data_IF_215574261709
#
_entry.id   IF_215574261709
#
_cell.length_a   1.000
_cell.length_b   1.000
_cell.length_c   1.000
_cell.angle_alpha   90.00
_cell.angle_beta   90.00
_cell.angle_gamma   90.00
#
_symmetry.space_group_name_H-M   'P 1'
#
loop_
_entity.id
_entity.type
_entity.pdbx_description
1 polymer ?
#
# COMPACT_ATOMS: atom_id res chain seq x y z
N UNK A 1 13.15 -20.04 16.79
CA UNK A 1 12.40 -19.72 15.56
C UNK A 1 12.94 -19.16 14.62
N UNK A 2 13.04 -19.47 13.17
CA UNK A 2 13.63 -18.69 12.33
C UNK A 2 12.79 -18.50 10.86
N UNK A 3 12.53 -17.59 10.12
CA UNK A 3 11.81 -17.36 9.49
C UNK A 3 12.60 -17.50 7.94
N UNK A 4 11.68 -18.47 7.26
CA UNK A 4 12.36 -18.23 5.82
C UNK A 4 11.97 -17.01 5.23
N UNK A 5 12.82 -16.26 5.00
CA UNK A 5 12.27 -14.82 3.66
C UNK A 5 12.93 -15.39 2.38
N UNK A 6 11.80 -15.21 1.46
CA UNK A 6 11.82 -14.98 -0.27
C UNK A 6 11.81 -13.38 -0.36
N UNK A 7 12.60 -13.65 -1.61
CA UNK A 7 12.36 -12.21 -1.99
C UNK A 7 12.08 -11.99 -3.39
N UNK A 8 11.63 -12.90 -4.32
CA UNK A 8 11.51 -13.21 -5.41
C UNK A 8 9.87 -14.35 -5.96
N UNK A 9 9.03 -14.40 -4.78
CA UNK A 9 7.77 -15.19 -5.08
C UNK A 9 6.65 -14.03 -5.34
N UNK A 10 6.56 -12.83 -4.52
CA UNK A 10 5.64 -11.80 -4.85
C UNK A 10 6.20 -11.05 -6.28
N UNK A 11 5.20 -11.14 -6.71
CA UNK A 11 5.18 -9.72 -8.37
C UNK A 11 5.33 -8.60 -8.03
N UNK A 12 5.18 -8.26 -6.70
CA UNK A 12 5.39 -6.44 -5.99
C UNK A 12 6.74 -6.79 -5.79
N UNK A 13 8.07 -7.68 -5.45
CA UNK A 13 9.12 -7.47 -5.18
C UNK A 13 9.09 -7.74 -3.30
N UNK A 14 7.46 -7.54 -2.67
CA UNK A 14 7.90 -7.94 -1.04
C UNK A 14 8.17 -9.03 -0.71
N UNK A 15 8.94 -8.98 0.13
CA UNK A 15 9.34 -10.82 1.26
C UNK A 15 8.09 -11.08 1.45
N UNK A 16 8.15 -12.59 1.11
CA UNK A 16 7.75 -13.26 1.97
C UNK A 16 7.84 -14.37 2.41
N UNK A 17 7.15 -14.18 4.24
CA UNK A 17 7.51 -15.39 4.85
C UNK A 17 7.06 -16.92 4.98
N UNK A 18 8.17 -17.71 5.59
CA UNK A 18 7.56 -18.88 5.40
C UNK A 18 8.27 -20.08 6.19
N UNK A 19 7.59 -21.04 6.90
CA UNK A 19 8.35 -21.89 8.08
C UNK A 19 8.69 -21.65 9.20
N UNK A 20 8.44 -20.61 10.24
CA UNK A 20 6.52 -19.86 9.82
C UNK A 20 6.46 -18.83 9.30
N UNK A 21 5.77 -18.56 8.85
CA UNK A 21 5.14 -17.52 8.37
C UNK A 21 4.75 -16.52 9.51
N UNK A 22 5.84 -15.13 9.67
CA UNK A 22 5.79 -14.58 10.37
C UNK A 22 5.18 -13.12 11.01
N UNK A 23 4.53 -12.87 9.34
CA UNK A 23 4.29 -11.96 8.62
C UNK A 23 2.66 -11.31 9.19
N UNK A 24 2.19 -13.04 9.44
CA UNK A 24 0.74 -13.14 9.03
C UNK A 24 0.30 -12.91 10.96
N UNK A 25 1.45 -12.66 12.08
CA UNK A 25 1.03 -12.74 13.29
C UNK A 25 -0.25 -11.79 13.61
N UNK A 26 -1.52 -12.29 14.33
CA UNK A 26 -2.33 -11.45 14.62
C UNK A 26 -1.94 -10.48 15.48
N UNK A 27 -2.47 -8.89 14.99
CA UNK A 27 -2.99 -7.86 15.46
C UNK A 27 -3.99 -7.60 16.46
N UNK A 28 -3.82 -7.51 17.90
CA UNK A 28 -5.17 -7.28 18.94
C UNK A 28 -4.48 -7.90 20.47
N UNK A 29 -5.04 -6.89 20.85
CA UNK A 29 -5.28 -7.31 22.32
C UNK A 29 -5.55 -9.07 23.05
N UNK A 30 -6.15 -9.86 22.04
CA UNK A 30 -6.83 -11.03 23.08
C UNK A 30 -5.75 -11.93 22.75
N UNK A 31 -4.64 -12.07 22.14
CA UNK A 31 -3.58 -12.92 21.90
C UNK A 31 -2.33 -11.67 21.23
N UNK A 32 -1.72 -11.64 22.77
CA UNK A 32 -0.41 -10.60 22.70
C UNK A 32 0.48 -11.57 21.88
N UNK A 33 0.87 -12.50 20.71
CA UNK A 33 2.23 -13.19 20.22
C UNK A 33 3.12 -12.08 20.39
N UNK A 34 2.96 -11.05 19.58
CA UNK A 34 4.36 -10.11 19.58
C UNK A 34 5.08 -9.75 21.12
N UNK A 35 4.32 -10.05 21.90
CA UNK A 35 4.92 -10.05 22.95
C UNK A 35 5.85 -10.81 23.49
N UNK A 36 6.06 -11.92 22.86
CA UNK A 36 7.05 -13.27 23.13
C UNK A 36 8.29 -12.67 22.16
N UNK A 37 8.22 -12.46 21.72
CA UNK A 37 9.67 -11.61 20.99
C UNK A 37 10.17 -10.52 21.81
N UNK A 38 11.42 -11.04 22.24
CA UNK A 38 11.98 -9.95 22.98
C UNK A 38 13.61 -10.16 22.24
N UNK A 39 14.40 -9.10 23.03
CA UNK A 39 15.78 -8.63 22.42
C UNK A 39 16.65 -10.05 22.83
N UNK A 40 17.54 -10.51 22.25
CA UNK A 40 18.92 -11.74 23.04
C UNK A 40 19.56 -10.66 23.52
N UNK A 41 19.80 -9.33 23.54
CA UNK A 41 20.76 -8.80 24.51
C UNK A 41 20.17 -8.65 25.65
N UNK A 42 20.46 -8.70 26.65
CA UNK A 42 20.84 -8.43 27.86
C UNK A 42 20.42 -7.00 27.97
N UNK A 43 19.03 -6.27 28.31
CA UNK A 43 18.50 -4.68 28.23
C UNK A 43 18.27 -4.22 27.05
N UNK A 44 18.26 -5.15 26.08
CA UNK A 44 18.35 -4.54 24.63
C UNK A 44 16.57 -4.73 24.63
N UNK A 45 16.26 -3.88 23.05
CA UNK A 45 14.73 -3.45 22.94
C UNK A 45 14.70 -3.69 21.67
N UNK A 46 13.23 -3.87 20.97
CA UNK A 46 13.08 -4.50 19.85
C UNK A 46 12.36 -3.35 19.66
N UNK A 47 12.66 -2.32 18.36
CA UNK A 47 11.71 -1.18 18.16
C UNK A 47 11.04 -1.68 16.65
N UNK A 48 9.94 -1.17 16.30
CA UNK A 48 9.28 -1.21 15.19
C UNK A 48 8.84 0.21 14.68
N UNK A 49 8.82 0.33 13.44
CA UNK A 49 8.92 1.67 12.73
C UNK A 49 8.34 1.12 11.42
N UNK A 50 7.44 1.97 11.03
CA UNK A 50 6.37 2.09 10.10
C UNK A 50 6.52 3.38 9.09
N UNK A 51 6.18 3.10 7.60
CA UNK A 51 6.12 4.22 7.07
C UNK A 51 4.79 4.65 7.03
N UNK A 52 4.53 6.14 7.56
CA UNK A 52 3.07 6.70 7.36
C UNK A 52 2.46 6.89 5.93
N UNK A 53 1.61 5.86 5.83
CA UNK A 53 0.80 5.56 4.28
C UNK A 53 1.59 5.90 2.96
N UNK A 54 2.51 4.88 3.21
CA UNK A 54 3.74 4.90 2.08
C UNK A 54 2.93 4.52 0.51
N UNK A 55 2.03 3.78 0.38
CA UNK A 55 0.72 3.72 -0.60
C UNK A 55 0.93 4.91 -1.47
N UNK A 56 -0.33 5.73 -0.54
CA UNK A 56 -0.61 6.65 -0.98
C UNK A 56 0.39 7.70 -1.48
N UNK A 57 1.47 7.99 -0.37
CA UNK A 57 2.97 8.89 -1.30
C UNK A 57 3.14 8.49 -2.54
N UNK A 58 3.79 7.47 -2.71
CA UNK A 58 4.03 6.62 -3.64
C UNK A 58 2.96 6.89 -5.39
N UNK A 59 1.68 6.28 -4.74
CA UNK A 59 0.43 6.94 -5.75
C UNK A 59 0.40 8.30 -6.02
N UNK A 60 0.61 9.02 -5.41
CA UNK A 60 0.40 10.89 -5.81
C UNK A 60 2.27 11.08 -6.47
N UNK A 61 3.21 10.08 -5.95
CA UNK A 61 4.41 10.72 -6.77
C UNK A 61 4.32 9.60 -8.09
N UNK A 62 3.72 9.01 -8.58
CA UNK A 62 3.75 8.09 -9.41
C UNK A 62 2.62 8.57 -10.62
N UNK A 63 1.44 9.23 -10.10
CA UNK A 63 0.68 9.80 -10.56
C UNK A 63 1.01 11.53 -11.11
N UNK A 64 1.45 11.80 -10.12
CA UNK A 64 1.83 13.50 -10.16
C UNK A 64 0.47 14.11 -9.83
N UNK A 65 -0.27 13.69 -9.09
CA UNK A 65 -1.75 14.20 -8.79
C UNK A 65 -1.02 15.60 -7.52
N UNK A 66 -1.10 16.70 -8.01
CA UNK A 66 -0.85 17.98 -6.74
C UNK A 66 -2.04 18.37 -5.70
N UNK A 67 -3.02 17.78 -5.91
CA UNK A 67 -3.58 17.39 -5.06
C UNK A 67 -3.48 16.77 -3.76
N UNK A 68 -3.36 16.04 -3.95
CA UNK A 68 -2.43 14.77 -3.09
C UNK A 68 -1.25 15.14 -2.85
N UNK A 69 0.06 15.31 -3.92
CA UNK A 69 0.81 16.02 -3.25
C UNK A 69 1.26 16.93 -2.38
N UNK A 70 -0.38 18.48 -2.28
CA UNK A 70 -0.18 19.01 -1.83
C UNK A 70 -0.71 18.72 0.17
N UNK A 71 -1.59 17.93 0.01
CA UNK A 71 -2.14 17.27 1.02
C UNK A 71 -1.27 16.62 2.24
N UNK A 72 -0.31 15.28 1.49
CA UNK A 72 1.01 15.06 2.02
C UNK A 72 1.70 15.71 2.41
N UNK A 73 2.00 16.90 2.04
CA UNK A 73 2.98 17.99 2.12
C UNK A 73 2.61 18.81 3.40
N UNK A 74 1.26 19.51 3.70
CA UNK A 74 0.35 19.82 4.54
C UNK A 74 0.62 19.20 6.03
N UNK A 75 0.63 17.38 6.17
CA UNK A 75 0.23 16.28 6.42
C UNK A 75 -1.47 16.49 6.98
N UNK A 76 -2.30 16.36 6.20
CA UNK A 76 -3.49 16.48 5.86
C UNK A 76 -3.88 14.99 6.38
N UNK A 77 -4.93 15.04 7.48
CA UNK A 77 -5.61 13.72 7.92
C UNK A 77 -6.44 13.10 7.22
N UNK A 78 -5.98 12.71 5.87
CA UNK A 78 -7.27 12.04 4.94
C UNK A 78 -7.86 11.11 6.04
N UNK A 79 -7.50 10.32 6.91
CA UNK A 79 -8.72 9.37 7.52
C UNK A 79 -9.91 9.90 7.95
N UNK A 80 -9.71 11.11 8.85
CA UNK A 80 -10.40 12.14 9.24
C UNK A 80 -11.53 12.90 8.03
N UNK A 81 -10.98 13.24 7.40
CA UNK A 81 -11.45 13.32 6.18
C UNK A 81 -12.35 12.38 5.13
N UNK A 82 -11.69 11.27 5.47
CA UNK A 82 -13.03 9.89 5.03
C UNK A 82 -13.86 9.58 5.39
N UNK A 83 -13.78 9.59 7.01
CA UNK A 83 -14.74 9.43 7.94
C UNK A 83 -15.42 10.74 7.88
N UNK A 84 -15.51 11.55 7.76
CA UNK A 84 -16.35 12.85 8.00
C UNK A 84 -17.36 12.68 6.46
N UNK A 85 -16.94 12.45 5.14
CA UNK A 85 -17.47 12.41 3.98
C UNK A 85 -18.31 11.05 3.84
N UNK A 86 -17.76 9.79 4.86
CA UNK A 86 -18.80 8.61 4.46
C UNK A 86 -20.13 9.33 5.88
N UNK A 87 -20.11 9.79 6.75
CA UNK A 87 -21.18 10.26 7.74
C UNK A 87 -21.75 11.48 7.15
N UNK A 88 -21.44 12.43 6.29
CA UNK A 88 -22.00 13.47 5.98
C UNK A 88 -23.40 12.54 4.60
N UNK A 89 -22.37 11.52 4.54
CA UNK A 89 -23.41 10.45 3.36
C UNK A 89 -24.36 9.68 3.84
N UNK A 90 -24.72 9.83 5.39
CA UNK A 90 -25.60 9.18 6.43
C UNK A 90 -25.38 7.89 6.92
N UNK A 91 -23.82 7.65 6.91
CA UNK A 91 -23.69 6.49 7.64
C UNK A 91 -22.42 7.30 8.68
N UNK A 92 -22.74 6.78 9.97
CA UNK A 92 -21.60 7.23 11.01
C UNK A 92 -20.55 6.30 11.39
N UNK A 93 -19.09 7.24 11.04
CA UNK A 93 -18.21 6.41 10.97
C UNK A 93 -17.07 7.10 11.71
N UNK A 94 -16.26 6.31 12.28
CA UNK A 94 -14.88 7.12 13.03
C UNK A 94 -14.02 7.21 12.28
N UNK A 95 -13.02 8.19 12.68
CA UNK A 95 -11.34 8.05 12.38
C UNK A 95 -10.79 6.07 12.09
N UNK A 96 -11.24 5.65 12.83
CA UNK A 96 -10.34 4.01 12.93
C UNK A 96 -10.87 3.41 11.89
N UNK A 97 -12.31 3.42 12.02
CA UNK A 97 -13.38 2.70 11.13
C UNK A 97 -12.80 2.77 9.37
N UNK A 98 -12.53 4.62 9.04
CA UNK A 98 -12.43 5.15 8.03
C UNK A 98 -11.08 4.69 7.32
N UNK A 99 -10.35 4.28 8.23
CA UNK A 99 -9.00 3.62 7.55
C UNK A 99 -8.90 2.28 6.73
N UNK A 100 -9.85 1.55 6.71
CA UNK A 100 -9.98 0.49 5.51
C UNK A 100 -10.68 1.29 4.38
N UNK A 101 -11.29 2.20 4.80
CA UNK A 101 -12.22 2.60 3.38
C UNK A 101 -11.00 3.48 2.53
N UNK A 102 -10.24 4.40 3.31
CA UNK A 102 -9.23 5.45 2.88
C UNK A 102 -8.89 5.16 1.17
N UNK A 103 -8.25 3.90 1.13
CA UNK A 103 -7.17 3.94 0.53
C UNK A 103 -8.11 2.94 -0.84
N UNK A 104 -8.94 2.15 -0.15
CA UNK A 104 -9.67 1.01 -1.14
C UNK A 104 -9.61 1.62 -2.38
N UNK A 105 -9.83 2.80 -3.12
CA UNK A 105 -10.38 2.75 -4.30
C UNK A 105 -9.00 3.27 -4.82
N UNK A 106 -8.12 3.30 -4.15
CA UNK A 106 -6.50 3.74 -5.10
C UNK A 106 -5.85 2.42 -5.57
N UNK A 107 -6.53 1.14 -4.88
CA UNK A 107 -6.46 -0.28 -5.32
C UNK A 107 -7.23 -0.50 -6.25
N UNK A 108 -8.61 -0.06 -6.26
CA UNK A 108 -9.49 -0.55 -7.37
C UNK A 108 -10.74 -0.69 -6.95
N UNK A 109 -10.74 -0.51 -5.37
CA UNK A 109 -12.48 -0.58 -4.75
C UNK A 109 -13.66 0.83 -5.25
N UNK A 110 -14.41 -0.01 -5.98
CA UNK A 110 -15.49 0.63 -7.16
C UNK A 110 -16.81 0.98 -6.09
N UNK A 111 -16.87 0.38 -4.57
CA UNK A 111 -18.07 0.27 -4.04
C UNK A 111 -18.61 -0.39 -3.99
N UNK A 112 -18.90 -1.34 -5.04
CA UNK A 112 -19.41 -3.26 -4.97
C UNK A 112 -19.45 -4.06 -3.73
N UNK A 113 -20.96 -4.09 -3.31
CA UNK A 113 -20.82 -4.91 -2.45
C UNK A 113 -20.82 -4.12 -0.70
N UNK A 114 -20.39 -2.60 -0.78
CA UNK A 114 -20.26 -1.73 -0.12
C UNK A 114 -21.79 -0.90 0.41
N UNK A 115 -22.14 -0.12 1.44
CA UNK A 115 -23.00 0.57 1.99
C UNK A 115 -22.61 1.55 0.44
N UNK A 116 -24.17 2.50 0.75
CA UNK A 116 -24.22 3.94 -0.60
C UNK A 116 -23.03 5.05 0.07
N UNK A 117 -22.97 4.99 1.40
CA UNK A 117 -21.99 6.08 2.20
C UNK A 117 -20.88 5.56 1.55
N UNK A 118 -20.08 4.39 1.70
CA UNK A 118 -18.82 4.10 1.93
C UNK A 118 -18.86 4.06 -0.04
N UNK A 119 -19.50 3.77 -0.53
CA UNK A 119 -19.65 4.07 -2.12
C UNK A 119 -19.72 5.08 -2.52
N UNK A 120 -20.37 5.94 -2.22
CA UNK A 120 -20.45 7.53 -2.12
C UNK A 120 -18.84 8.22 -2.42
N UNK A 121 -18.08 7.73 -1.24
CA UNK A 121 -16.90 7.83 -0.74
C UNK A 121 -15.77 7.45 -1.58
N UNK A 122 -15.88 6.60 -2.13
CA UNK A 122 -14.99 5.33 -3.38
C UNK A 122 -15.07 6.44 -4.85
N UNK A 123 -16.11 7.18 -5.19
CA UNK A 123 -16.78 7.93 -5.97
C UNK A 123 -16.17 9.60 -6.09
N UNK A 124 -16.24 9.39 -4.96
CA UNK A 124 -15.47 10.73 -4.34
C UNK A 124 -13.93 11.07 -4.10
N UNK A 125 -13.18 9.91 -3.95
CA UNK A 125 -11.93 9.91 -3.84
C UNK A 125 -11.60 9.43 -5.19
N UNK A 126 -12.17 9.10 -6.24
CA UNK A 126 -11.69 9.35 -7.70
C UNK A 126 -11.98 10.64 -8.29
N UNK A 127 -13.07 11.46 -8.04
CA UNK A 127 -12.99 12.98 -8.31
C UNK A 127 -12.15 13.97 -7.63
N UNK A 128 -12.13 13.65 -6.88
CA UNK A 128 -10.89 14.32 -5.40
C UNK A 128 -9.33 14.68 -6.31
N UNK A 129 -8.93 12.87 -6.59
CA UNK A 129 -7.68 12.89 -7.34
C UNK A 129 -7.60 12.64 -8.46
N UNK A 130 -7.71 13.79 -9.25
CA UNK A 130 -7.92 13.38 -10.66
C UNK A 130 -6.55 12.91 -11.55
N UNK A 131 -5.48 13.31 -11.24
CA UNK A 131 -4.05 12.63 -11.69
C UNK A 131 -3.87 11.17 -11.06
N UNK A 132 -4.17 10.50 -10.15
CA UNK A 132 -4.69 9.58 -9.64
C UNK A 132 -5.45 8.73 -10.87
N UNK A 133 -6.63 9.29 -10.86
CA UNK A 133 -7.69 8.79 -12.00
C UNK A 133 -7.36 9.04 -13.06
N UNK A 134 -6.45 9.46 -13.86
CA UNK A 134 -6.16 9.76 -14.94
C UNK A 134 -4.76 8.68 -15.13
N UNK A 135 -4.27 9.03 -13.96
CA UNK A 135 -3.16 7.87 -14.18
C UNK A 135 -3.50 6.32 -13.96
N UNK A 136 -4.79 5.93 -13.26
CA UNK A 136 -4.92 4.88 -13.26
C UNK A 136 -5.89 4.37 -14.76
N UNK A 137 -6.55 5.21 -15.17
CA UNK A 137 -6.77 4.89 -16.75
C UNK A 137 -5.75 4.87 -17.93
N UNK A 138 -4.40 5.36 -17.82
CA UNK A 138 -3.47 5.42 -18.39
C UNK A 138 -2.91 4.01 -18.19
N UNK A 139 -2.84 3.52 -16.98
CA UNK A 139 -2.04 1.94 -16.71
C UNK A 139 -2.58 0.90 -17.18
N UNK A 140 -4.48 1.08 -17.08
CA UNK A 140 -5.17 0.36 -17.75
C UNK A 140 -5.23 -0.24 -18.96
N UNK A 141 -4.83 1.07 -20.03
CA UNK A 141 -4.53 1.60 -21.48
C UNK A 141 -3.28 0.81 -21.62
N UNK A 142 -2.31 1.14 -21.22
CA UNK A 142 -0.53 -0.10 -21.12
C UNK A 142 -1.07 -1.33 -20.86
N UNK A 143 -1.63 -1.70 -20.37
CA UNK A 143 -1.96 -3.16 -19.83
C UNK A 143 -2.32 -3.91 -20.91
N UNK A 144 -3.50 -2.87 -21.49
CA UNK A 144 -4.44 -3.79 -22.81
C UNK A 144 -3.49 -3.66 -24.03
N UNK A 145 -2.67 -3.09 -24.16
CA UNK A 145 -2.43 -2.47 -25.42
C UNK A 145 -0.75 -3.66 -25.55
N UNK A 146 -0.11 -3.68 -24.19
CA UNK A 146 0.93 -3.97 -24.44
C UNK A 146 1.23 -5.25 -23.70
N UNK A 147 0.32 -5.72 -22.61
CA UNK A 147 0.43 -6.46 -21.90
C UNK A 147 1.00 -6.64 -20.73
N UNK A 148 1.90 -5.60 -20.28
CA UNK A 148 2.15 -5.35 -19.17
C UNK A 148 2.53 -3.61 -19.07
N UNK A 149 3.15 -3.52 -17.87
CA UNK A 149 3.37 -2.07 -17.24
C UNK A 149 4.87 -1.65 -16.92
N UNK A 150 5.21 -0.83 -17.36
CA UNK A 150 6.76 -0.75 -16.19
C UNK A 150 6.66 0.64 -15.95
N UNK A 151 7.39 0.01 -14.70
CA UNK A 151 7.35 1.59 -13.44
C UNK A 151 8.37 2.39 -13.63
N UNK A 152 8.69 3.31 -13.17
CA UNK A 152 9.73 4.54 -13.49
C UNK A 152 11.24 3.87 -12.80
N UNK A 153 11.41 2.73 -11.85
CA UNK A 153 12.27 1.81 -11.78
C UNK A 153 12.21 0.96 -12.68
N UNK A 154 12.11 1.33 -13.78
CA UNK A 154 12.13 -0.03 -14.75
C UNK A 154 11.80 -1.55 -14.71
N UNK A 155 11.33 -1.79 -13.32
CA UNK A 155 10.66 -3.42 -12.94
C UNK A 155 9.21 -3.03 -13.81
N UNK A 156 8.91 -4.26 -14.93
CA UNK A 156 7.83 -4.70 -15.50
C UNK A 156 6.95 -5.71 -14.75
N UNK A 157 5.70 -5.59 -15.00
CA UNK A 157 4.37 -6.13 -14.34
C UNK A 157 4.26 -6.97 -15.38
N UNK A 158 3.55 -8.21 -16.01
CA UNK A 158 3.44 -8.83 -17.37
C UNK A 158 1.46 -8.48 -16.65
N UNK A 159 1.04 -8.40 -17.51
CA UNK A 159 -0.49 -8.83 -17.74
C UNK A 159 -1.10 -9.98 -18.99
N UNK A 160 -0.51 -11.00 -18.82
CA UNK A 160 -0.84 -11.79 -20.24
C UNK A 160 -2.33 -12.26 -20.11
N UNK A 161 -2.94 -11.94 -21.40
CA UNK A 161 -4.50 -12.09 -21.82
C UNK A 161 -5.16 -10.68 -21.23
N UNK A 162 -4.83 -9.94 -21.01
CA UNK A 162 -5.83 -8.86 -20.41
C UNK A 162 -6.52 -7.73 -21.34
N UNK A 163 -7.42 -8.02 -21.54
CA UNK A 163 -8.58 -7.43 -22.21
C UNK A 163 -9.75 -6.10 -21.87
N UNK A 164 -10.40 -5.83 -22.11
CA UNK A 164 -11.45 -4.98 -21.99
C UNK A 164 -12.93 -5.37 -22.04
N UNK A 165 -13.25 -5.53 -20.65
CA UNK A 165 -14.58 -6.16 -20.26
C UNK A 165 -15.67 -5.23 -20.97
N UNK A 166 -17.12 -5.48 -21.14
CA UNK A 166 -18.17 -4.44 -21.64
C UNK A 166 -18.41 -3.34 -20.98
N UNK A 167 -17.90 -3.22 -19.70
CA UNK A 167 -17.67 -1.78 -18.97
C UNK A 167 -16.93 -0.99 -18.94
N UNK A 168 -16.29 -1.49 -20.41
CA UNK A 168 -14.86 -0.57 -20.04
C UNK A 168 -13.30 -0.74 -19.05
N UNK A 169 -13.76 -0.98 -18.46
CA UNK A 169 -12.70 -1.97 -17.30
C UNK A 169 -11.59 -2.85 -18.11
N UNK A 170 -10.31 -2.98 -17.48
CA UNK A 170 -9.54 -4.36 -18.09
C UNK A 170 -9.97 -5.33 -17.31
N UNK A 171 -9.40 -6.79 -17.69
CA UNK A 171 -9.24 -7.24 -17.18
C UNK A 171 -8.40 -7.70 -15.93
N UNK A 172 -8.35 -8.28 -14.57
CA UNK A 172 -7.24 -7.69 -14.15
C UNK A 172 -6.75 -6.20 -13.28
N UNK A 173 -7.79 -5.64 -13.26
CA UNK A 173 -8.03 -3.93 -12.92
C UNK A 173 -7.32 -3.94 -11.89
N UNK A 174 -7.68 -4.49 -10.35
CA UNK A 174 -7.35 -4.37 -9.65
C UNK A 174 -5.69 -4.34 -9.50
N UNK A 175 -5.24 -5.75 -9.80
CA UNK A 175 -3.78 -5.87 -10.17
C UNK A 175 -2.75 -4.76 -10.68
N UNK A 176 -3.87 -3.77 -12.16
CA UNK A 176 -2.96 -3.11 -12.90
C UNK A 176 -2.70 -2.05 -12.09
N UNK A 177 -3.22 -1.30 -11.05
CA UNK A 177 -3.63 -0.56 -10.00
C UNK A 177 -2.42 -0.55 -9.07
N UNK A 178 -2.29 -2.05 -8.63
CA UNK A 178 -1.69 -1.90 -7.32
C UNK A 178 -0.73 -2.33 -7.56
N UNK A 179 0.04 -3.44 -8.35
CA UNK A 179 1.35 -3.74 -8.34
C UNK A 179 2.64 -2.39 -8.90
N UNK A 180 2.17 -0.98 -9.17
CA UNK A 180 2.97 -0.64 -9.53
C UNK A 180 3.82 0.40 -8.80
N UNK A 181 2.17 0.51 -7.39
CA UNK A 181 2.62 1.35 -6.49
C UNK A 181 3.10 0.49 -5.44
N UNK A 182 2.86 -0.94 -5.15
CA UNK A 182 2.95 -1.97 -4.08
C UNK A 182 4.72 -2.02 -4.21
N UNK A 183 4.93 -2.40 -5.82
CA UNK A 183 6.16 -2.75 -6.32
C UNK A 183 7.02 -1.52 -5.92
N UNK A 184 6.92 -0.59 -6.65
CA UNK A 184 7.73 0.76 -6.22
C UNK A 184 7.56 0.98 -4.65
N UNK A 185 7.07 0.76 -3.96
CA UNK A 185 7.09 1.16 -2.45
C UNK A 185 7.93 0.63 -2.08
N UNK A 186 7.23 -1.05 -2.22
CA UNK A 186 8.37 -2.33 -1.02
C UNK A 186 9.18 -2.65 -1.82
N UNK A 187 9.23 -2.89 -3.13
CA UNK A 187 10.16 -3.71 -4.15
C UNK A 187 12.00 -2.18 -4.37
N UNK A 188 11.37 -1.53 -4.33
CA UNK A 188 11.81 -0.05 -4.61
C UNK A 188 12.71 0.41 -4.27
N UNK A 189 11.58 1.45 -3.35
CA UNK A 189 12.07 2.79 -2.33
C UNK A 189 12.56 1.71 -0.81
N UNK A 190 11.53 1.08 -0.47
CA UNK A 190 11.98 0.17 0.88
C UNK A 190 13.29 -0.71 1.05
N UNK A 191 14.07 -1.21 0.02
CA UNK A 191 15.24 -1.61 -0.25
C UNK A 191 16.08 -0.70 -0.20
N UNK A 192 15.99 0.79 -0.81
CA UNK A 192 17.51 1.85 -0.59
C UNK A 192 17.23 1.97 0.97
N UNK A 193 16.15 2.12 1.79
CA UNK A 193 16.16 2.70 2.39
C UNK A 193 16.43 2.11 3.83
N UNK A 194 15.86 1.02 4.06
CA UNK A 194 16.81 -0.47 4.59
C UNK A 194 18.65 -0.33 4.39
N UNK A 195 18.92 0.07 3.36
CA UNK A 195 20.81 -0.08 2.97
C UNK A 195 21.46 0.81 3.95
N UNK A 196 20.54 2.15 3.83
CA UNK A 196 20.86 3.54 3.88
C UNK A 196 20.71 3.49 5.70
N UNK A 197 19.81 2.49 6.44
CA UNK A 197 19.14 2.25 7.83
C UNK A 197 20.66 1.32 8.24
N UNK A 198 20.38 0.54 7.49
CA UNK A 198 21.78 -0.21 8.00
C UNK A 198 23.00 0.43 8.17
N UNK A 199 23.29 1.36 7.47
CA UNK A 199 25.05 1.77 6.90
C UNK A 199 25.12 2.89 8.12
N UNK A 200 23.87 3.41 8.83
CA UNK A 200 23.62 4.22 10.26
C UNK A 200 23.89 3.55 11.26
N UNK A 201 23.32 2.70 11.19
CA UNK A 201 23.00 1.23 12.76
C UNK A 201 24.85 0.63 12.77
N UNK A 202 25.81 0.55 11.72
CA UNK A 202 27.01 0.25 11.45
C UNK A 202 27.51 0.56 12.72
N UNK A 203 27.85 1.62 13.27
CA UNK A 203 28.58 2.41 14.30
C UNK A 203 27.86 2.28 15.70
N UNK A 204 26.38 1.93 16.09
CA UNK A 204 25.53 1.74 16.76
C UNK A 204 25.60 0.38 17.19
N UNK A 205 25.12 0.33 18.66
CA UNK A 205 24.72 -1.30 19.15
C UNK A 205 23.34 -1.61 18.91
N UNK A 206 23.09 -1.25 17.53
CA UNK A 206 21.91 -1.80 17.13
C UNK A 206 21.84 -2.21 15.72
N UNK A 207 20.95 -3.37 15.50
CA UNK A 207 21.05 -3.93 13.99
C UNK A 207 19.79 -4.21 13.70
N UNK A 208 19.64 -4.08 12.37
CA UNK A 208 18.50 -4.16 11.05
C UNK A 208 17.63 -6.06 11.32
N UNK A 209 16.64 -5.84 11.97
CA UNK A 209 16.47 -7.46 12.19
C UNK A 209 15.64 -8.52 10.87
N UNK A 210 14.25 -7.14 10.36
CA UNK A 210 13.47 -7.37 9.48
C UNK A 210 13.08 -6.05 8.98
N UNK A 211 12.31 -6.51 7.63
CA UNK A 211 11.41 -5.27 6.77
C UNK A 211 9.98 -6.32 6.56
N UNK A 212 9.30 -5.77 6.95
CA UNK A 212 7.63 -6.77 6.67
C UNK A 212 7.06 -6.07 5.57
#
# INVERSE_FOLDING_TARGET
>A
LHVGLTQHITSTGRFSGRNPNMQNMPRGGTFPVKKVFVSRWDGGQIMEADFAQLEFRVAAFLSQDALAIAEIASGFDVHSYTAKVISDAGQATTRQEAKEHTFAPLFGATGYGRTPSEAAYYHHFIEKYEGIAAWHKRLGNEAVRYQKITNIGGRQYAFPGTERRPNGLPTNFTMIKNYPVQGFATGDVVPVVLVELENRLMPMRSTLVNSV
#
